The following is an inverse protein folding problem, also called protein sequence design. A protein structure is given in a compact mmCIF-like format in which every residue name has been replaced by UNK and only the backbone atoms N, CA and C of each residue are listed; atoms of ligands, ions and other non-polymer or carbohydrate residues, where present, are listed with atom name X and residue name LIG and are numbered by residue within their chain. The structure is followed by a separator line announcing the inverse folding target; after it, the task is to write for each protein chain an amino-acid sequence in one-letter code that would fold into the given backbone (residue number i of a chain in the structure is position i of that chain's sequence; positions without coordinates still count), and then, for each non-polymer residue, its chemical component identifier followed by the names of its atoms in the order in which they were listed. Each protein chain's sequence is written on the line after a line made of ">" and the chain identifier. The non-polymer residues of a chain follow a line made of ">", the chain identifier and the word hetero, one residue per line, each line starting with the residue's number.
data_IF_323281257344
#
_entry.id   IF_323281257344
#
_cell.length_a   1.000
_cell.length_b   1.000
_cell.length_c   1.000
_cell.angle_alpha   90.00
_cell.angle_beta   90.00
_cell.angle_gamma   90.00
#
_symmetry.space_group_name_H-M   'P 1'
#
loop_
_entity.id
_entity.type
_entity.pdbx_description
1 polymer ?
#
# COMPACT_ATOMS: atom_id res chain seq x y z
N UNK A 1 14.71 -5.90 -0.27
CA UNK A 1 14.26 -5.61 -1.45
C UNK A 1 14.72 -4.66 -2.14
N UNK A 2 15.05 -4.49 -3.99
CA UNK A 2 15.29 -3.38 -4.31
C UNK A 2 14.01 -3.09 -5.23
N UNK A 3 13.98 -1.73 -5.40
CA UNK A 3 13.13 -0.94 -6.15
C UNK A 3 12.44 -1.65 -7.36
N UNK A 4 13.40 -2.40 -8.15
CA UNK A 4 13.22 -3.09 -9.33
C UNK A 4 12.82 -4.13 -9.42
N UNK A 5 13.02 -4.77 -8.19
CA UNK A 5 12.00 -6.24 -7.61
C UNK A 5 10.64 -5.72 -7.27
N UNK A 6 10.44 -4.80 -6.92
CA UNK A 6 8.91 -3.84 -6.59
C UNK A 6 8.45 -3.56 -7.71
N UNK A 7 8.70 -2.90 -8.65
CA UNK A 7 7.98 -2.46 -9.80
C UNK A 7 7.47 -3.50 -10.67
N UNK A 8 7.82 -4.33 -10.42
CA UNK A 8 7.40 -5.65 -11.26
C UNK A 8 5.76 -5.82 -10.31
N UNK A 9 5.54 -5.60 -9.43
CA UNK A 9 4.24 -5.50 -8.69
C UNK A 9 3.45 -4.28 -8.27
N UNK A 10 3.88 -3.67 -8.29
CA UNK A 10 3.35 -2.12 -8.24
C UNK A 10 4.06 -0.98 -8.79
N UNK A 11 3.63 0.66 -8.58
CA UNK A 11 4.36 1.26 -9.30
C UNK A 11 4.93 2.42 -8.35
N UNK A 12 5.77 2.04 -7.96
CA UNK A 12 6.76 2.77 -7.02
C UNK A 12 6.04 4.15 -6.56
N UNK A 13 6.33 5.56 -8.10
CA UNK A 13 6.28 6.77 -8.20
C UNK A 13 4.66 6.66 -8.12
N UNK A 14 3.84 6.48 -8.49
CA UNK A 14 2.31 6.68 -8.20
C UNK A 14 2.11 6.35 -6.76
N UNK A 15 2.62 5.47 -6.19
CA UNK A 15 2.35 5.24 -4.80
C UNK A 15 3.08 6.12 -3.94
N UNK A 16 3.86 6.54 -4.17
CA UNK A 16 4.64 8.16 -3.65
C UNK A 16 4.01 9.08 -3.41
N UNK A 17 3.57 9.31 -4.58
CA UNK A 17 3.03 10.91 -5.13
C UNK A 17 1.83 10.93 -4.18
N UNK A 18 0.63 9.81 -4.35
CA UNK A 18 -0.52 9.83 -3.49
C UNK A 18 -0.04 9.57 -1.92
N UNK A 19 0.61 9.41 -1.56
CA UNK A 19 1.50 8.87 0.26
C UNK A 19 1.42 10.56 0.16
N UNK A 20 2.48 11.21 -0.44
CA UNK A 20 2.97 13.07 -0.45
C UNK A 20 1.38 13.88 -0.50
N UNK A 21 0.56 13.14 -1.05
CA UNK A 21 -0.88 13.91 -1.31
C UNK A 21 -1.46 13.63 0.35
N UNK A 22 -1.70 12.50 0.11
CA UNK A 22 -2.34 12.32 1.24
C UNK A 22 -2.16 11.90 3.04
N UNK A 23 -0.81 11.63 2.72
CA UNK A 23 -0.42 11.63 4.33
C UNK A 23 0.42 12.33 4.27
N UNK A 24 1.29 13.23 3.48
CA UNK A 24 2.03 14.27 3.91
C UNK A 24 3.62 13.85 3.77
N UNK A 25 3.93 12.70 3.52
CA UNK A 25 5.38 12.20 3.51
C UNK A 25 5.11 10.71 2.70
N UNK A 26 6.48 10.75 2.18
CA UNK A 26 6.87 9.44 1.08
C UNK A 26 7.02 8.32 1.73
N UNK A 27 6.56 6.71 0.86
CA UNK A 27 6.68 5.66 1.32
C UNK A 27 8.17 5.33 0.76
N UNK A 28 8.77 4.65 1.10
CA UNK A 28 10.04 3.75 1.19
C UNK A 28 10.28 2.12 0.79
N UNK A 29 10.83 1.36 -0.05
CA UNK A 29 10.66 0.07 -0.42
C UNK A 29 10.79 -0.60 1.29
N UNK A 30 9.99 -1.88 1.65
CA UNK A 30 9.64 -2.20 2.99
C UNK A 30 11.38 -2.88 3.12
N UNK A 31 11.58 -3.20 4.41
CA UNK A 31 12.89 -3.92 4.91
C UNK A 31 12.23 -5.01 5.35
N UNK A 32 10.90 -5.62 5.42
CA UNK A 32 10.23 -6.91 5.20
C UNK A 32 10.05 -7.65 3.88
N UNK A 33 10.91 -9.03 4.33
CA UNK A 33 10.58 -9.73 3.32
C UNK A 33 9.21 -10.00 2.70
N UNK A 34 8.14 -9.55 3.33
CA UNK A 34 6.88 -10.19 2.74
C UNK A 34 6.13 -9.01 2.16
N UNK A 35 6.60 -7.72 2.84
CA UNK A 35 5.53 -6.67 2.18
C UNK A 35 6.73 -5.80 1.19
N UNK A 36 5.57 -4.89 0.32
CA UNK A 36 6.03 -3.97 -0.74
C UNK A 36 6.64 -2.60 0.14
N UNK A 37 6.32 -1.85 0.90
CA UNK A 37 6.24 -0.45 0.98
C UNK A 37 6.30 -0.52 2.85
N UNK A 38 6.63 1.06 3.57
CA UNK A 38 6.73 1.13 4.16
C UNK A 38 6.60 2.59 4.56
N UNK A 39 5.71 3.38 5.49
CA UNK A 39 5.45 4.50 5.75
C UNK A 39 5.69 4.64 7.73
N UNK A 40 6.36 5.80 7.76
CA UNK A 40 6.46 6.19 9.16
C UNK A 40 5.21 7.11 9.69
N UNK A 41 4.77 6.54 10.64
CA UNK A 41 3.38 6.96 11.71
C UNK A 41 3.41 8.43 12.13
N UNK A 42 2.42 8.76 13.12
CA UNK A 42 2.70 9.90 13.64
C UNK A 42 3.58 9.73 14.96
N UNK A 43 3.95 8.79 15.66
CA UNK A 43 4.58 7.64 16.29
C UNK A 43 5.84 7.70 15.93
N UNK A 44 6.50 8.30 14.67
CA UNK A 44 7.91 7.90 14.24
C UNK A 44 8.34 5.88 14.41
N UNK A 45 6.92 5.68 14.18
CA UNK A 45 7.30 3.72 13.46
C UNK A 45 6.91 3.64 12.40
N UNK A 46 7.79 2.46 11.66
CA UNK A 46 7.52 2.18 10.07
C UNK A 46 6.16 1.54 10.63
N UNK A 47 5.59 1.53 9.69
CA UNK A 47 4.15 0.68 9.29
C UNK A 47 4.46 0.17 8.09
N UNK A 48 4.42 -1.02 7.93
CA UNK A 48 4.78 -2.20 6.62
C UNK A 48 3.11 -2.30 6.41
N UNK A 49 3.19 -2.44 4.79
CA UNK A 49 2.01 -2.76 4.32
C UNK A 49 2.20 -3.17 2.44
N UNK A 50 1.18 -4.09 2.14
CA UNK A 50 1.70 -4.25 0.43
C UNK A 50 1.89 -5.76 0.57
N UNK A 51 1.11 -6.45 0.13
CA UNK A 51 1.91 -8.16 0.06
C UNK A 51 2.60 -8.31 -1.36
N UNK A 52 3.63 -8.14 -0.63
CA UNK A 52 4.75 -8.62 -1.91
C UNK A 52 4.08 -10.16 -2.77
N UNK A 53 4.28 -10.55 -4.29
CA UNK A 53 4.10 -11.36 -5.05
C UNK A 53 2.63 -10.96 -5.57
N UNK A 54 2.33 -10.61 -5.70
CA UNK A 54 0.92 -10.11 -6.13
C UNK A 54 0.89 -8.63 -6.47
N UNK A 55 0.10 -8.10 -7.96
CA UNK A 55 0.16 -7.03 -8.57
C UNK A 55 -0.79 -6.10 -7.45
N UNK A 56 -0.74 -5.28 -8.27
CA UNK A 56 -1.93 -3.79 -6.90
C UNK A 56 -2.09 -3.41 -8.50
N UNK A 57 -3.38 -2.15 -8.24
CA UNK A 57 -4.00 -1.89 -9.51
C UNK A 57 -2.97 -0.32 -9.46
N UNK A 58 -1.91 -0.21 -9.36
CA UNK A 58 -0.90 0.66 -9.34
C UNK A 58 0.12 -0.31 -10.73
N UNK A 59 -0.03 -1.31 -11.03
CA UNK A 59 0.37 -1.82 -11.55
C UNK A 59 -0.08 -2.35 -12.80
N UNK A 60 -1.39 -3.09 -12.87
CA UNK A 60 -2.06 -3.74 -13.46
C UNK A 60 -3.18 -2.65 -14.19
N UNK A 61 -3.45 -1.73 -13.43
CA UNK A 61 -4.46 -0.66 -13.92
C UNK A 61 -5.83 -1.58 -14.59
N UNK A 62 -6.23 -2.87 -13.83
CA UNK A 62 -7.59 -3.41 -13.92
C UNK A 62 -8.28 -3.48 -12.91
N UNK A 63 -9.73 -2.52 -13.62
CA UNK A 63 -10.75 -2.52 -12.56
C UNK A 63 -11.34 -3.20 -12.11
N UNK A 64 -11.62 -4.31 -12.79
CA UNK A 64 -12.41 -5.89 -12.01
C UNK A 64 -12.00 -6.22 -10.93
N UNK A 65 -9.92 -6.26 -11.48
CA UNK A 65 -9.53 -6.40 -10.01
C UNK A 65 -9.28 -5.70 -9.21
N UNK A 66 -9.26 -4.25 -9.22
CA UNK A 66 -9.62 -3.62 -8.54
C UNK A 66 -10.86 -3.67 -8.15
N UNK A 67 -11.87 -3.98 -8.52
CA UNK A 67 -13.53 -4.02 -7.92
C UNK A 67 -13.40 -5.05 -6.55
N UNK A 68 -12.97 -6.14 -7.47
CA UNK A 68 -12.96 -7.63 -6.52
C UNK A 68 -11.98 -7.39 -5.08
N UNK A 69 -11.15 -6.54 -5.31
CA UNK A 69 -10.14 -6.46 -3.85
C UNK A 69 -10.52 -5.50 -2.77
N UNK A 70 -11.40 -4.40 -3.47
CA UNK A 70 -12.50 -3.43 -2.34
C UNK A 70 -13.22 -4.36 -1.80
N UNK A 71 -14.03 -4.98 -2.64
CA UNK A 71 -15.22 -5.28 -2.17
C UNK A 71 -14.75 -6.60 -1.03
N UNK A 72 -13.23 -7.31 -0.67
CA UNK A 72 -12.99 -8.17 0.33
C UNK A 72 -12.54 -7.39 1.18
N UNK A 73 -11.37 -6.19 0.80
CA UNK A 73 -10.89 -5.43 1.65
C UNK A 73 -11.47 -3.99 2.84
N UNK A 74 -12.63 -3.65 2.14
CA UNK A 74 -13.62 -3.13 2.85
C UNK A 74 -14.55 -4.37 3.87
N UNK A 75 -14.84 -5.40 4.04
CA UNK A 75 -15.51 -5.89 4.77
C UNK A 75 -14.51 -6.63 5.73
N UNK A 76 -13.16 -6.25 5.70
CA UNK A 76 -12.19 -7.01 7.01
C UNK A 76 -12.43 -6.22 8.08
N UNK A 77 -13.03 -6.77 9.14
CA UNK A 77 -13.42 -6.23 10.73
C UNK A 77 -12.31 -5.75 11.34
N UNK A 78 -12.65 -4.68 12.42
CA UNK A 78 -11.35 -4.22 13.12
C UNK A 78 -11.51 -2.57 13.09
N UNK A 79 -10.63 -2.01 13.61
CA UNK A 79 -10.81 -0.33 13.57
C UNK A 79 -9.68 0.09 12.26
N UNK A 80 -9.72 -0.75 11.20
CA UNK A 80 -8.69 -0.21 9.90
C UNK A 80 -9.42 1.32 9.43
N UNK A 81 -10.84 1.45 9.28
CA UNK A 81 -11.72 2.76 8.79
C UNK A 81 -11.18 3.55 9.56
N UNK A 82 -10.82 4.06 10.67
CA UNK A 82 -10.48 5.02 11.81
C UNK A 82 -8.48 5.05 12.16
N UNK A 83 -8.39 4.36 11.29
CA UNK A 83 -6.85 4.31 11.83
C UNK A 83 -5.94 4.54 10.45
N UNK A 84 -5.77 5.61 10.01
CA UNK A 84 -5.22 5.79 8.13
C UNK A 84 -3.87 5.19 8.49
N UNK A 85 -3.13 4.80 9.40
CA UNK A 85 -1.58 4.17 8.90
C UNK A 85 -2.26 2.49 9.31
N UNK A 86 -2.96 2.02 9.49
CA UNK A 86 -3.25 0.56 9.75
C UNK A 86 -3.12 -0.16 8.08
N UNK A 87 -2.28 -1.08 8.03
CA UNK A 87 -2.23 -1.88 6.88
C UNK A 87 -3.24 -2.16 6.26
N UNK A 88 -3.95 -2.26 6.07
CA UNK A 88 -5.58 -2.37 5.36
C UNK A 88 -5.52 -0.62 4.81
N UNK A 89 -5.79 0.13 5.76
CA UNK A 89 -6.25 1.57 5.22
C UNK A 89 -5.04 1.46 3.71
N UNK A 90 -3.79 1.55 4.45
CA UNK A 90 -2.81 1.99 3.24
C UNK A 90 -2.67 1.38 2.30
N UNK A 91 -3.44 -0.30 2.06
CA UNK A 91 -3.66 -0.57 0.89
C UNK A 91 -4.63 -0.46 0.23
N UNK A 92 -5.93 -0.03 0.84
CA UNK A 92 -6.59 0.57 -0.04
C UNK A 92 -5.96 1.61 -0.30
N UNK A 93 -5.64 2.96 0.29
CA UNK A 93 -5.76 4.04 -0.35
C UNK A 93 -4.65 4.34 -1.25
N UNK A 94 -3.49 3.70 -1.35
CA UNK A 94 -2.38 3.68 -1.79
C UNK A 94 -2.46 3.30 -2.97
N UNK A 95 -2.57 1.63 -2.79
CA UNK A 95 -2.62 0.73 -3.99
C UNK A 95 -3.65 0.03 -4.34
N UNK A 96 -4.70 0.49 -4.13
CA UNK A 96 -5.82 0.17 -5.10
C UNK A 96 -7.01 1.49 -5.02
#
# INVERSE_FOLDING_TARGET
>A
MSLHILNKYSDFKTVNDKSLQLYNRPVFVSTRKDKKYMIMNDSKKFIHFGQLGYEDFTKHLDENRRRLYLARATKIKGNWKTDKFSPNNLSIRLLW
#
